data_IF_174618588193
#
_entry.id   IF_174618588193
#
_cell.length_a   1.000
_cell.length_b   1.000
_cell.length_c   1.000
_cell.angle_alpha   90.00
_cell.angle_beta   90.00
_cell.angle_gamma   90.00
#
_symmetry.space_group_name_H-M   'P 1'
#
loop_
_entity.id
_entity.type
_entity.pdbx_description
1 polymer ?
#
# COMPACT_ATOMS: atom_id res chain seq x y z
N UNK A 1 -8.73 -9.89 11.17
CA UNK A 1 -7.72 -10.38 10.00
C UNK A 1 -6.71 -9.99 9.91
N UNK A 2 -5.40 -11.12 9.43
CA UNK A 2 -4.15 -10.44 9.48
C UNK A 2 -3.62 -10.34 8.35
N UNK A 3 -4.21 -10.25 7.37
CA UNK A 3 -3.97 -9.61 6.14
C UNK A 3 -4.75 -8.11 5.79
N UNK A 4 -4.35 -7.30 5.56
CA UNK A 4 -5.36 -5.80 5.53
C UNK A 4 -4.88 -5.20 4.14
N UNK A 5 -5.32 -4.28 3.67
CA UNK A 5 -5.70 -3.51 2.40
C UNK A 5 -3.92 -3.39 2.32
N UNK A 6 -3.44 -3.17 1.11
CA UNK A 6 -2.08 -2.63 1.01
C UNK A 6 -1.00 -3.78 0.92
N UNK A 7 -1.14 -4.45 1.59
CA UNK A 7 -0.53 -5.65 1.98
C UNK A 7 0.48 -6.57 1.06
N UNK A 8 1.58 -7.21 0.47
CA UNK A 8 1.95 -7.61 -0.68
C UNK A 8 1.30 -9.07 -0.12
N UNK A 9 1.07 -10.19 -0.90
CA UNK A 9 0.77 -11.29 -0.78
C UNK A 9 1.03 -12.50 -2.06
N UNK A 10 1.04 -13.60 -1.71
CA UNK A 10 1.72 -14.57 -2.92
C UNK A 10 0.40 -15.48 -2.80
N UNK A 11 -0.05 -15.92 -4.22
CA UNK A 11 -0.94 -17.08 -4.27
C UNK A 11 -0.26 -18.28 -3.90
N UNK A 12 -0.98 -19.10 -3.31
CA UNK A 12 -0.25 -20.58 -2.88
C UNK A 12 -1.04 -21.79 -3.67
N UNK A 13 -2.10 -21.78 -4.43
CA UNK A 13 -2.54 -22.32 -4.98
C UNK A 13 -3.73 -22.02 -6.31
N UNK A 14 -3.47 -22.71 -7.31
CA UNK A 14 -4.88 -22.22 -8.42
C UNK A 14 -4.42 -21.48 -9.73
N UNK A 15 -5.18 -21.13 -10.63
CA UNK A 15 -4.46 -20.57 -11.94
C UNK A 15 -3.62 -19.87 -11.79
N UNK A 16 -3.55 -18.64 -10.66
CA UNK A 16 -2.08 -17.87 -10.46
C UNK A 16 -1.68 -18.17 -9.10
N UNK A 17 -0.75 -19.31 -9.33
CA UNK A 17 -0.37 -19.81 -8.33
C UNK A 17 0.99 -19.15 -8.39
N UNK A 18 2.16 -19.19 -7.27
CA UNK A 18 2.80 -18.75 -7.61
C UNK A 18 3.73 -16.81 -7.38
N UNK A 19 2.17 -16.39 -8.34
CA UNK A 19 2.18 -14.90 -8.66
C UNK A 19 2.04 -13.72 -7.19
N UNK A 20 2.67 -12.77 -6.92
CA UNK A 20 2.32 -11.79 -6.08
C UNK A 20 2.04 -11.18 -6.37
N UNK A 21 0.93 -9.82 -5.55
CA UNK A 21 -0.02 -9.13 -6.11
C UNK A 21 -0.21 -8.51 -4.84
N UNK A 22 -0.58 -7.00 -5.39
CA UNK A 22 -0.84 -5.68 -4.23
C UNK A 22 -2.38 -6.63 -3.34
N UNK A 23 -3.26 -6.50 -2.33
CA UNK A 23 -4.25 -6.27 -1.20
C UNK A 23 -5.24 -4.83 -2.05
N UNK A 24 -5.77 -5.00 -2.61
CA UNK A 24 -6.39 -3.94 -2.94
C UNK A 24 -8.07 -3.49 -1.74
N UNK A 25 -9.06 -4.69 -1.76
CA UNK A 25 -9.45 -4.71 -0.52
C UNK A 25 -9.80 -6.20 -0.03
N UNK A 26 -10.59 -5.93 1.11
CA UNK A 26 -10.81 -7.35 2.04
C UNK A 26 -11.87 -7.03 2.91
N UNK A 27 -12.20 -8.86 2.61
CA UNK A 27 -13.49 -8.86 3.15
C UNK A 27 -13.52 -9.64 4.05
N UNK A 28 -13.76 -8.62 5.73
CA UNK A 28 -13.92 -9.59 6.77
C UNK A 28 -14.95 -10.36 6.69
N UNK A 29 -16.39 -10.34 6.76
CA UNK A 29 -17.15 -11.45 6.70
C UNK A 29 -17.02 -12.71 5.81
N UNK A 30 -16.73 -12.90 4.85
CA UNK A 30 -16.91 -13.62 3.84
C UNK A 30 -15.12 -14.37 4.05
N UNK A 31 -14.22 -14.02 4.61
CA UNK A 31 -13.01 -14.01 4.70
C UNK A 31 -12.18 -13.98 3.03
N UNK A 32 -12.31 -13.06 2.32
CA UNK A 32 -12.09 -12.95 1.00
C UNK A 32 -11.21 -11.78 0.53
N UNK A 33 -10.30 -11.23 0.02
CA UNK A 33 -9.38 -10.53 -0.52
C UNK A 33 -9.15 -10.70 -2.02
N UNK A 34 -9.21 -9.19 -2.35
CA UNK A 34 -9.22 -8.87 -4.03
C UNK A 34 -7.28 -8.64 -4.05
N UNK A 35 -6.94 -9.06 -4.86
CA UNK A 35 -5.68 -8.69 -5.22
C UNK A 35 -5.42 -8.68 -6.83
N UNK A 36 -4.43 -7.10 -6.53
CA UNK A 36 -4.51 -6.26 -7.77
C UNK A 36 -3.78 -6.90 -9.01
N UNK A 37 -3.99 -7.21 -10.44
CA UNK A 37 -3.85 -7.86 -11.42
C UNK A 37 -4.10 -9.65 -11.23
N UNK A 38 -4.41 -10.35 -10.18
CA UNK A 38 -4.45 -11.55 -10.33
C UNK A 38 -6.30 -11.73 -10.05
N UNK A 39 -6.46 -12.96 -10.54
CA UNK A 39 -7.98 -13.98 -10.33
C UNK A 39 -8.87 -13.04 -11.55
N UNK A 40 -7.83 -12.80 -12.84
CA UNK A 40 -9.18 -11.89 -13.76
C UNK A 40 -9.87 -12.55 -14.28
N UNK A 41 -11.06 -12.35 -14.30
CA UNK A 41 -12.33 -12.68 -15.05
C UNK A 41 -12.86 -11.90 -15.78
N UNK A 42 -13.33 -12.24 -17.71
CA UNK A 42 -13.65 -11.22 -18.59
C UNK A 42 -14.94 -11.36 -18.13
N UNK A 43 -15.81 -10.34 -18.52
CA UNK A 43 -17.50 -10.67 -18.36
C UNK A 43 -17.54 -9.67 -19.79
N UNK A 44 -18.69 -10.22 -20.22
CA UNK A 44 -19.27 -9.75 -21.73
C UNK A 44 -20.55 -8.90 -21.24
N UNK A 45 -20.47 -7.44 -21.12
CA UNK A 45 -21.63 -7.25 -21.45
C UNK A 45 -22.67 -6.22 -22.47
N UNK A 46 -23.56 -6.93 -23.02
CA UNK A 46 -24.66 -6.23 -23.38
C UNK A 46 -25.03 -5.03 -23.51
N UNK A 47 -24.37 -4.50 -24.72
CA UNK A 47 -25.27 -2.76 -24.92
C UNK A 47 -26.77 -3.36 -25.26
N UNK A 48 -27.35 -2.10 -24.72
CA UNK A 48 -28.70 -1.45 -24.43
C UNK A 48 -29.48 -0.76 -25.58
N UNK A 49 -28.26 -0.82 -26.73
CA UNK A 49 -28.56 -0.10 -27.90
C UNK A 49 -29.03 1.67 -27.90
N UNK A 50 -29.18 1.93 -26.18
CA UNK A 50 -29.72 3.15 -26.34
C UNK A 50 -28.67 4.48 -25.39
N UNK A 51 -28.08 3.61 -24.15
CA UNK A 51 -27.15 4.38 -23.34
C UNK A 51 -25.78 3.32 -22.97
N UNK A 52 -25.51 2.39 -23.58
CA UNK A 52 -24.75 1.52 -23.14
C UNK A 52 -24.43 0.74 -24.41
N UNK A 53 -22.85 0.61 -24.73
CA UNK A 53 -22.17 0.06 -26.02
C UNK A 53 -21.56 -1.20 -25.50
N UNK A 54 -21.98 -2.32 -25.99
CA UNK A 54 -21.25 -4.02 -25.81
C UNK A 54 -19.85 -3.57 -25.64
N UNK A 55 -19.68 -4.13 -24.31
CA UNK A 55 -17.82 -3.93 -23.69
C UNK A 55 -17.41 -5.08 -23.28
N UNK A 56 -16.33 -5.77 -23.32
CA UNK A 56 -15.90 -6.51 -22.38
C UNK A 56 -15.34 -6.22 -21.16
N UNK A 57 -16.06 -6.36 -20.12
CA UNK A 57 -14.43 -5.71 -19.05
C UNK A 57 -13.94 -7.00 -18.21
N UNK A 58 -13.28 -6.73 -17.77
CA UNK A 58 -11.94 -7.83 -16.60
C UNK A 58 -11.99 -7.27 -15.71
N UNK A 59 -12.68 -8.23 -14.79
CA UNK A 59 -12.66 -7.83 -13.16
C UNK A 59 -11.93 -8.77 -12.37
N UNK A 60 -11.51 -7.90 -11.67
CA UNK A 60 -10.93 -9.02 -10.27
C UNK A 60 -11.80 -9.52 -9.55
N UNK A 61 -11.98 -10.83 -9.49
CA UNK A 61 -12.56 -11.22 -8.26
C UNK A 61 -11.89 -11.80 -7.15
N UNK A 62 -12.40 -11.98 -5.55
CA UNK A 62 -12.04 -12.25 -4.38
C UNK A 62 -11.96 -13.38 -4.44
N UNK A 63 -10.36 -13.69 -3.91
CA UNK A 63 -10.23 -14.97 -3.24
C UNK A 63 -9.75 -15.40 -2.34
N UNK A 64 -10.16 -16.61 -1.43
CA UNK A 64 -10.26 -16.88 -0.27
C UNK A 64 -9.15 -16.76 0.28
N UNK A 65 -8.81 -16.71 1.41
CA UNK A 65 -7.57 -16.21 2.43
C UNK A 65 -6.92 -17.24 2.60
N UNK A 66 -7.22 -18.64 2.56
CA UNK A 66 -6.62 -19.61 2.67
C UNK A 66 -5.60 -19.25 1.51
N UNK A 67 -6.02 -19.36 0.16
CA UNK A 67 -5.16 -18.94 -0.76
C UNK A 67 -3.74 -18.18 -0.93
N UNK A 68 -3.78 -17.74 0.24
CA UNK A 68 -3.18 -16.54 0.22
C UNK A 68 -1.90 -16.68 1.14
N UNK A 69 -0.83 -15.80 0.80
CA UNK A 69 0.26 -15.82 1.82
C UNK A 69 0.75 -14.62 1.80
N UNK A 70 0.87 -13.82 2.91
CA UNK A 70 1.56 -12.54 3.11
C UNK A 70 2.91 -12.87 2.83
N UNK A 71 3.87 -11.59 1.94
CA UNK A 71 4.97 -11.29 1.72
C UNK A 71 5.38 -10.58 2.97
N UNK A 72 6.35 -10.90 3.57
CA UNK A 72 7.11 -9.98 4.68
C UNK A 72 7.83 -8.83 3.72
N UNK A 73 7.54 -7.53 4.41
CA UNK A 73 8.21 -6.36 3.31
C UNK A 73 9.80 -6.24 3.60
N UNK A 74 9.97 -6.39 4.74
CA UNK A 74 11.41 -6.82 5.51
C UNK A 74 11.95 -8.11 4.69
N UNK A 75 11.46 -9.15 5.10
CA UNK A 75 12.64 -10.18 4.49
C UNK A 75 12.05 -10.62 2.72
N UNK A 76 11.43 -10.03 2.40
CA UNK A 76 10.84 -10.52 0.96
C UNK A 76 10.05 -11.86 1.00
N UNK A 77 10.30 -12.70 2.12
CA UNK A 77 9.63 -14.22 1.93
C UNK A 77 8.40 -14.01 2.44
N UNK A 78 7.29 -15.21 1.46
CA UNK A 78 6.00 -15.26 2.11
C UNK A 78 6.08 -16.42 3.20
N UNK A 79 5.26 -15.48 4.33
CA UNK A 79 5.35 -15.82 5.72
C UNK A 79 4.05 -15.64 6.25
N UNK A 80 4.05 -16.94 7.53
CA UNK A 80 2.45 -16.78 8.42
C UNK A 80 2.83 -15.85 9.11
N UNK A 81 1.93 -14.91 9.79
CA UNK A 81 1.90 -14.34 10.74
C UNK A 81 1.44 -14.37 12.17
N UNK A 82 1.96 -13.74 12.61
CA UNK A 82 1.59 -13.90 14.44
C UNK A 82 0.90 -12.79 14.40
N UNK A 83 0.02 -12.56 15.50
CA UNK A 83 -0.61 -11.47 16.67
C UNK A 83 -0.18 -11.11 17.72
N UNK A 84 0.89 -10.20 18.17
CA UNK A 84 0.98 -9.54 19.52
C UNK A 84 0.31 -8.56 19.80
N UNK A 85 0.00 -8.60 21.34
CA UNK A 85 -0.77 -8.14 21.83
C UNK A 85 -0.04 -6.97 22.26
N UNK A 86 0.03 -5.60 22.00
CA UNK A 86 0.81 -4.32 23.00
C UNK A 86 -0.46 -3.43 23.42
N UNK A 87 -0.22 -2.76 23.86
CA UNK A 87 -1.33 -2.08 25.02
C UNK A 87 -1.88 -1.09 23.62
N UNK A 88 -1.02 -0.60 23.07
CA UNK A 88 -1.97 0.07 22.04
C UNK A 88 -2.46 -0.85 20.54
N UNK A 89 -2.72 -2.17 21.06
CA UNK A 89 -3.16 -2.86 19.66
C UNK A 89 -2.31 -3.80 19.68
N UNK A 90 -2.89 -4.47 18.67
CA UNK A 90 -2.45 -5.75 17.91
C UNK A 90 -1.54 -5.55 16.86
N UNK A 91 -0.10 -5.64 17.22
CA UNK A 91 1.05 -6.04 16.29
C UNK A 91 1.24 -6.81 15.35
N UNK A 92 1.56 -7.10 14.23
CA UNK A 92 1.43 -8.10 13.24
C UNK A 92 3.21 -8.65 13.23
N UNK A 93 3.85 -9.59 13.30
CA UNK A 93 5.21 -10.61 13.20
C UNK A 93 5.01 -11.21 12.52
N UNK A 94 5.88 -11.22 11.80
CA UNK A 94 6.70 -12.12 11.03
C UNK A 94 6.99 -13.64 11.68
N UNK A 95 6.54 -14.83 11.62
CA UNK A 95 7.03 -16.08 12.07
C UNK A 95 8.26 -16.47 11.75
N UNK A 96 8.76 -15.98 10.27
CA UNK A 96 10.17 -16.22 9.92
C UNK A 96 11.51 -15.74 10.19
N UNK A 97 11.29 -14.40 10.66
CA UNK A 97 12.22 -13.31 10.95
C UNK A 97 12.06 -12.49 12.51
N UNK A 98 10.92 -12.53 13.23
CA UNK A 98 10.74 -12.79 14.44
C UNK A 98 10.20 -11.04 14.57
N UNK A 99 9.93 -10.25 13.96
CA UNK A 99 9.82 -8.92 13.82
C UNK A 99 8.86 -8.28 13.57
N UNK A 100 8.71 -6.92 13.88
CA UNK A 100 7.15 -6.55 13.80
C UNK A 100 7.33 -5.60 12.16
N UNK A 101 6.07 -6.34 11.71
CA UNK A 101 5.77 -6.22 9.71
C UNK A 101 5.51 -4.70 9.65
N UNK A 102 4.85 -3.48 10.24
CA UNK A 102 4.53 -2.59 10.39
C UNK A 102 5.54 -1.82 10.58
N UNK A 103 6.80 -1.99 11.38
CA UNK A 103 7.71 -1.10 11.54
C UNK A 103 8.45 0.01 10.56
N UNK A 104 8.57 -0.81 9.52
CA UNK A 104 9.04 0.45 8.10
C UNK A 104 8.17 1.00 7.51
N UNK A 105 6.67 0.62 7.79
CA UNK A 105 5.21 1.96 7.67
C UNK A 105 5.20 3.15 8.14
N UNK A 106 5.77 2.84 9.74
CA UNK A 106 6.09 4.04 10.86
C UNK A 106 7.07 4.90 10.64
N UNK A 107 8.22 4.71 10.12
CA UNK A 107 9.33 5.41 10.13
C UNK A 107 9.21 5.87 8.89
N UNK A 108 8.34 5.40 7.70
CA UNK A 108 8.17 6.29 6.37
C UNK A 108 6.83 7.58 6.62
N UNK A 109 5.71 7.49 7.57
CA UNK A 109 4.73 7.93 8.16
C UNK A 109 5.06 9.28 9.03
N UNK A 110 6.31 8.95 9.88
CA UNK A 110 6.83 9.75 10.52
C UNK A 110 7.78 11.09 9.85
N UNK A 111 8.44 9.90 9.12
CA UNK A 111 9.52 11.18 8.01
C UNK A 111 9.13 11.92 6.97
N UNK A 112 7.31 11.85 6.70
CA UNK A 112 6.18 12.50 6.32
C UNK A 112 5.52 13.26 6.88
N UNK A 113 5.50 13.39 8.04
CA UNK A 113 4.77 14.34 8.92
C UNK A 113 5.99 15.30 9.56
N UNK A 114 7.26 15.15 9.79
CA UNK A 114 8.02 16.59 9.60
C UNK A 114 7.69 17.44 9.13
N UNK A 115 7.29 18.65 9.94
CA UNK A 115 6.41 19.86 9.56
C UNK A 115 7.34 20.78 8.45
N UNK A 116 6.78 21.19 7.45
CA UNK A 116 7.24 22.14 6.40
C UNK A 116 7.81 23.49 7.20
N UNK A 117 8.13 23.38 8.49
CA UNK A 117 8.58 24.91 9.33
C UNK A 117 9.91 25.31 8.90
N UNK A 118 11.06 24.11 8.41
CA UNK A 118 12.00 24.90 7.95
C UNK A 118 12.19 25.16 6.90
N UNK A 119 10.86 24.76 5.72
CA UNK A 119 11.31 26.02 4.51
C UNK A 119 10.83 27.35 4.34
N UNK A 120 10.32 27.72 5.13
CA UNK A 120 9.90 28.89 5.06
C UNK A 120 10.92 30.39 5.84
N UNK A 121 11.73 29.68 6.43
CA UNK A 121 12.97 30.75 7.34
C UNK A 121 13.89 30.54 6.36
N UNK A 122 14.21 29.53 5.54
CA UNK A 122 15.00 29.66 4.28
C UNK A 122 14.89 30.74 3.46
N UNK A 123 13.86 31.01 2.93
CA UNK A 123 13.33 31.72 1.99
C UNK A 123 12.95 33.07 2.18
N UNK A 124 13.14 33.45 3.42
CA UNK A 124 13.22 34.69 4.72
C UNK A 124 14.58 35.31 4.46
N UNK A 125 15.55 34.36 4.99
CA UNK A 125 17.02 34.52 4.47
C UNK A 125 17.35 35.32 3.16
N UNK A 126 17.27 34.29 2.32
CA UNK A 126 17.49 34.54 0.85
C UNK A 126 17.20 36.01 0.27
N UNK A 127 15.67 36.05 0.54
CA UNK A 127 15.38 37.82 0.35
C UNK A 127 16.18 38.53 0.83
N UNK A 128 16.46 38.90 1.93
CA UNK A 128 17.05 39.91 3.16
C UNK A 128 18.43 40.16 2.30
N UNK A 129 19.38 39.04 1.74
CA UNK A 129 20.74 38.67 1.41
C UNK A 129 20.44 39.42 0.02
N UNK A 130 19.39 39.11 -0.66
CA UNK A 130 19.36 39.84 -2.13
C UNK A 130 19.29 41.55 -1.87
N UNK A 131 18.78 41.50 -0.98
CA UNK A 131 18.35 43.34 -0.79
C UNK A 131 19.16 43.98 -0.39
N UNK A 132 20.46 43.58 0.52
CA UNK A 132 21.94 44.20 1.25
C UNK A 132 22.43 44.32 0.00
N UNK A 133 22.63 43.39 -1.00
CA UNK A 133 23.81 43.35 -1.87
C UNK A 133 23.53 44.34 -3.50
N UNK A 134 22.03 44.62 -3.56
CA UNK A 134 21.96 45.54 -4.06
C UNK A 134 21.47 47.20 -3.84
N UNK A 135 22.35 47.27 -2.82
CA UNK A 135 22.42 48.48 -1.96
C UNK A 135 23.37 49.29 -1.97
N UNK A 136 24.57 48.42 -2.46
CA UNK A 136 26.33 48.75 -2.32
C UNK A 136 26.42 48.47 -3.55
N UNK A 137 25.83 48.34 -4.71
CA UNK A 137 26.82 48.58 -6.33
C UNK A 137 26.00 49.83 -7.13
N UNK A 138 25.41 50.69 -6.12
CA UNK A 138 24.74 52.06 -6.73
C UNK A 138 25.52 53.21 -5.99
N UNK A 139 26.85 53.61 -5.92
CA UNK A 139 27.39 54.75 -5.37
C UNK A 139 28.47 55.30 -6.44
#
# INVERSE_FOLDING_TARGET
MKIKKGDTVKILYGKDSDKTGRVVAVDLTRRLVVVEGLNIYRRHLKGDGKKRTSEILSIEKPLPVSKVMLVCPMCNKATRVSLRREDNGGVRVCKKWGKDIEAKKREKEEVKKEPAKDKATKKEIKKTVKKSVKKTTKK
#
